data_IF_333255690997
#
_entry.id   IF_333255690997
#
_cell.length_a   1.000
_cell.length_b   1.000
_cell.length_c   1.000
_cell.angle_alpha   90.00
_cell.angle_beta   90.00
_cell.angle_gamma   90.00
#
_symmetry.space_group_name_H-M   'P 1'
#
loop_
_entity.id
_entity.type
_entity.pdbx_description
1 polymer ?
#
# COMPACT_ATOMS: atom_id res chain seq x y z
N UNK A 1 -6.31 -3.85 13.44
CA UNK A 1 -6.56 -2.16 14.02
C UNK A 1 -4.88 -1.87 13.67
N UNK A 2 -4.73 -0.56 13.58
CA UNK A 2 -3.63 0.03 12.98
C UNK A 2 -3.49 1.57 14.08
N UNK A 3 -2.55 2.10 14.48
CA UNK A 3 -2.61 3.01 15.24
C UNK A 3 -1.90 4.20 14.61
N UNK A 4 -1.90 5.05 14.41
CA UNK A 4 -1.46 6.01 14.01
C UNK A 4 -0.99 7.27 15.08
N UNK A 5 0.40 7.48 15.15
CA UNK A 5 1.07 8.53 15.53
C UNK A 5 1.74 9.53 15.33
N UNK A 6 0.68 10.70 15.21
CA UNK A 6 0.99 11.93 14.66
C UNK A 6 2.28 13.00 15.04
N UNK A 7 3.64 13.30 14.72
CA UNK A 7 4.14 14.46 15.41
C UNK A 7 4.18 15.61 14.86
N UNK A 8 3.78 16.63 15.18
CA UNK A 8 3.46 18.14 14.99
C UNK A 8 5.19 18.89 15.21
N UNK A 9 5.21 19.71 14.22
CA UNK A 9 6.82 20.21 14.15
C UNK A 9 8.13 19.24 14.77
N UNK A 10 9.57 20.06 15.03
CA UNK A 10 10.40 19.97 15.58
C UNK A 10 10.12 19.50 17.33
N UNK A 11 8.80 19.34 17.89
CA UNK A 11 9.15 19.11 18.83
C UNK A 11 8.15 17.75 19.54
N UNK A 12 9.31 16.53 19.60
CA UNK A 12 8.53 14.88 19.87
C UNK A 12 7.61 14.94 21.17
N UNK A 13 7.37 16.19 21.58
CA UNK A 13 6.44 16.39 22.77
C UNK A 13 5.06 16.38 22.54
N UNK A 14 4.93 17.08 21.28
CA UNK A 14 3.60 17.07 20.53
C UNK A 14 3.08 16.29 19.83
N UNK A 15 2.46 15.22 20.16
CA UNK A 15 1.78 13.89 19.85
C UNK A 15 0.27 14.11 19.60
N UNK A 16 -0.26 13.32 18.25
CA UNK A 16 -1.42 12.89 18.34
C UNK A 16 -1.49 11.84 18.14
N UNK A 17 -2.45 10.74 18.51
CA UNK A 17 -2.65 9.36 18.42
C UNK A 17 -4.14 9.11 17.95
N UNK A 18 -3.86 8.10 17.31
CA UNK A 18 -5.69 7.62 16.48
C UNK A 18 -5.19 5.99 16.04
N UNK A 19 -6.71 5.88 15.97
CA UNK A 19 -6.91 4.36 15.80
C UNK A 19 -7.63 4.49 14.24
N UNK A 20 -6.97 3.09 13.43
CA UNK A 20 -7.69 2.90 12.35
C UNK A 20 -8.05 1.56 11.65
N UNK A 21 -8.83 0.49 11.42
CA UNK A 21 -9.03 -1.25 10.71
C UNK A 21 -8.19 -1.03 10.03
N UNK A 22 -6.80 -1.54 10.50
CA UNK A 22 -5.94 -1.93 8.88
C UNK A 22 -5.52 -3.58 9.62
N UNK A 23 -5.05 -4.18 8.69
CA UNK A 23 -5.33 -5.79 9.40
C UNK A 23 -3.82 -6.35 8.81
N UNK A 24 -2.70 -5.93 7.63
CA UNK A 24 -1.62 -6.75 7.60
C UNK A 24 -0.64 -5.88 7.48
N UNK A 25 0.83 -5.99 8.17
CA UNK A 25 1.86 -4.89 8.49
C UNK A 25 3.01 -6.29 7.46
N UNK A 26 4.30 -5.51 6.79
CA UNK A 26 5.39 -6.16 6.54
C UNK A 26 6.39 -5.14 6.76
N UNK A 27 7.31 -5.66 8.11
CA UNK A 27 7.84 -4.73 9.23
C UNK A 27 9.17 -4.63 7.98
N UNK A 28 9.97 -3.46 7.73
CA UNK A 28 11.47 -3.16 7.63
C UNK A 28 12.42 -1.99 7.79
N UNK A 29 13.31 -1.95 7.73
CA UNK A 29 14.79 -1.02 8.38
C UNK A 29 15.67 -1.34 7.25
N UNK A 30 15.90 0.52 7.06
CA UNK A 30 17.24 0.53 6.57
C UNK A 30 17.83 1.76 6.71
N UNK A 31 17.58 2.58 7.95
CA UNK A 31 18.36 3.82 8.10
C UNK A 31 18.59 3.52 9.74
N UNK A 32 19.55 4.29 10.31
CA UNK A 32 20.17 4.52 11.51
C UNK A 32 18.69 5.23 12.03
N UNK A 33 17.79 4.22 12.95
CA UNK A 33 16.77 5.15 13.90
C UNK A 33 17.08 6.00 14.71
N UNK A 34 15.62 6.76 14.69
CA UNK A 34 15.25 8.04 15.36
C UNK A 34 14.68 8.15 16.63
N UNK A 35 13.88 6.66 16.21
CA UNK A 35 12.58 6.61 17.11
C UNK A 35 12.56 5.44 16.90
N UNK A 36 12.17 4.66 18.67
CA UNK A 36 11.60 3.27 18.69
C UNK A 36 10.48 3.26 19.53
N UNK A 37 9.38 2.40 18.79
CA UNK A 37 8.10 2.17 19.06
C UNK A 37 8.14 0.56 19.54
N UNK A 38 8.20 0.56 20.77
CA UNK A 38 7.71 -0.95 21.66
C UNK A 38 6.18 -1.16 22.38
N UNK A 39 5.65 -2.07 21.70
CA UNK A 39 4.48 -2.63 22.44
C UNK A 39 4.78 -3.14 23.37
N UNK A 40 4.00 -3.18 24.30
CA UNK A 40 4.29 -3.94 25.83
C UNK A 40 2.75 -5.07 26.16
N UNK A 41 2.94 -6.15 26.67
CA UNK A 41 1.67 -6.73 27.58
C UNK A 41 2.21 -5.82 29.15
N UNK A 42 0.70 -6.46 29.73
CA UNK A 42 1.21 -5.98 31.21
C UNK A 42 1.77 -6.34 32.17
N UNK A 43 2.68 -7.19 31.65
CA UNK A 43 3.54 -7.99 32.61
C UNK A 43 5.43 -7.67 32.05
N UNK A 44 5.02 -6.59 31.05
CA UNK A 44 6.30 -5.96 30.16
C UNK A 44 7.00 -6.73 29.30
N UNK A 45 6.18 -7.85 28.67
CA UNK A 45 6.67 -8.19 27.71
C UNK A 45 6.64 -7.69 26.17
N UNK A 46 7.79 -7.67 25.64
CA UNK A 46 7.49 -7.08 24.27
C UNK A 46 6.82 -7.57 23.20
N UNK A 47 5.99 -7.43 22.70
CA UNK A 47 5.00 -8.23 21.97
C UNK A 47 5.10 -7.49 20.07
N UNK A 48 5.87 -6.22 19.95
CA UNK A 48 5.66 -5.49 18.25
C UNK A 48 7.16 -4.76 19.00
N UNK A 49 8.48 -4.31 17.97
CA UNK A 49 9.11 -3.57 18.18
C UNK A 49 8.99 -2.72 16.75
N UNK A 50 9.05 -1.26 16.79
CA UNK A 50 9.35 -0.95 14.85
C UNK A 50 10.37 0.57 15.83
N UNK A 51 11.11 0.71 14.86
CA UNK A 51 12.13 1.53 14.52
C UNK A 51 11.87 2.43 13.78
N UNK A 52 11.88 4.23 13.85
CA UNK A 52 11.76 4.73 12.44
C UNK A 52 12.63 5.76 12.18
N UNK A 53 12.85 5.69 11.39
CA UNK A 53 13.64 7.56 10.78
C UNK A 53 12.87 8.38 10.55
N UNK A 54 13.47 9.77 11.15
CA UNK A 54 12.51 10.94 11.22
C UNK A 54 13.12 11.33 9.38
N UNK A 55 11.73 11.46 9.13
CA UNK A 55 12.10 12.29 7.36
C UNK A 55 12.89 14.03 8.07
N UNK A 56 14.42 13.92 7.48
CA UNK A 56 15.26 15.20 7.47
C UNK A 56 15.27 15.58 6.34
N UNK A 57 14.65 14.49 4.99
CA UNK A 57 15.02 14.74 3.91
C UNK A 57 13.48 15.03 3.05
N UNK A 58 13.06 15.91 1.96
CA UNK A 58 12.25 15.70 0.99
C UNK A 58 13.12 15.20 -0.48
N UNK A 59 13.31 13.97 -0.05
CA UNK A 59 13.32 13.03 -1.38
C UNK A 59 13.22 13.77 -2.69
N UNK A 60 13.13 13.81 -3.73
CA UNK A 60 12.74 14.49 -4.92
C UNK A 60 12.19 13.01 -5.58
N UNK A 61 11.10 12.63 -5.87
CA UNK A 61 10.99 11.87 -6.92
C UNK A 61 12.03 11.56 -7.97
N UNK A 62 12.02 10.17 -7.98
CA UNK A 62 13.01 9.44 -9.04
C UNK A 62 12.96 10.67 -10.51
N UNK A 63 13.70 10.85 -11.38
CA UNK A 63 13.40 11.39 -12.38
C UNK A 63 12.68 10.94 -13.30
N UNK A 64 11.94 11.17 -14.15
CA UNK A 64 10.77 10.61 -14.86
C UNK A 64 11.98 11.07 -16.09
N UNK A 65 11.99 10.91 -16.98
CA UNK A 65 12.83 10.48 -18.39
C UNK A 65 13.46 11.81 -19.01
N UNK A 66 14.42 12.29 -18.92
CA UNK A 66 15.41 13.32 -19.39
C UNK A 66 15.18 14.09 -18.35
N UNK A 67 15.25 14.01 -17.29
CA UNK A 67 15.28 15.28 -16.37
C UNK A 67 16.43 14.73 -15.64
N UNK A 68 17.12 15.92 -15.05
CA UNK A 68 18.65 15.70 -14.66
C UNK A 68 18.05 15.65 -13.04
N UNK A 69 19.17 14.49 -12.06
CA UNK A 69 18.84 14.21 -10.56
C UNK A 69 18.61 15.39 -9.96
N UNK A 70 17.62 15.97 -8.96
CA UNK A 70 17.39 16.97 -8.37
C UNK A 70 18.01 16.22 -6.70
N UNK A 71 18.88 16.96 -6.41
CA UNK A 71 19.44 16.93 -4.92
C UNK A 71 18.17 16.86 -3.58
N UNK A 72 18.26 16.57 -3.04
CA UNK A 72 17.77 15.52 -1.65
C UNK A 72 17.29 17.22 -0.73
N UNK A 73 16.50 17.44 -0.68
CA UNK A 73 16.48 19.23 0.08
C UNK A 73 16.33 18.88 1.73
N UNK A 74 16.86 19.39 2.70
CA UNK A 74 16.44 19.42 4.21
C UNK A 74 15.35 19.84 4.14
N UNK A 75 14.19 18.96 5.29
CA UNK A 75 13.34 19.58 5.42
C UNK A 75 13.85 20.08 6.76
N UNK A 76 13.17 21.36 6.81
CA UNK A 76 13.45 22.12 7.71
C UNK A 76 12.73 22.43 8.88
N UNK A 77 11.60 21.75 8.52
CA UNK A 77 10.50 21.57 9.19
C UNK A 77 9.41 20.62 8.67
N UNK A 78 8.61 19.45 8.99
CA UNK A 78 7.63 19.27 8.50
C UNK A 78 6.62 18.10 9.40
N UNK A 79 5.37 18.08 9.33
CA UNK A 79 4.94 16.51 10.03
C UNK A 79 4.84 15.07 9.68
N UNK A 80 5.09 14.12 10.08
CA UNK A 80 5.02 12.67 10.05
C UNK A 80 4.35 11.48 11.20
N UNK A 81 3.94 10.99 9.99
CA UNK A 81 2.75 10.22 10.81
C UNK A 81 3.80 8.12 10.78
N UNK A 82 3.61 8.12 12.03
CA UNK A 82 3.86 6.51 12.43
C UNK A 82 2.55 5.49 12.45
N UNK A 83 2.58 4.73 11.46
CA UNK A 83 1.74 3.37 11.10
C UNK A 83 2.27 2.41 12.09
N UNK A 84 1.63 1.78 12.91
CA UNK A 84 1.61 0.94 13.92
C UNK A 84 0.50 -0.01 13.97
N UNK A 85 1.03 -1.64 13.75
CA UNK A 85 -0.56 -2.43 14.26
C UNK A 85 -0.61 -2.25 16.22
N UNK A 86 -1.73 -2.84 15.98
CA UNK A 86 -2.38 -3.00 17.15
C UNK A 86 -2.58 -4.34 17.49
N UNK A 87 -2.31 -4.66 18.92
CA UNK A 87 -2.51 -6.41 18.92
C UNK A 87 -3.67 -6.53 20.42
N UNK A 88 -4.51 -7.47 20.13
CA UNK A 88 -5.36 -7.77 21.19
C UNK A 88 -5.00 -7.56 22.72
N UNK A 89 -3.63 -8.05 22.58
CA UNK A 89 -2.91 -7.80 24.00
C UNK A 89 -1.88 -7.02 24.47
N UNK A 90 -2.26 -5.73 23.79
CA UNK A 90 -1.36 -4.44 24.00
C UNK A 90 -2.11 -3.71 25.36
N UNK A 91 -0.75 -3.41 26.01
CA UNK A 91 -1.17 -2.77 27.49
C UNK A 91 -0.83 -1.09 27.64
N UNK A 92 0.38 -1.39 26.37
CA UNK A 92 0.98 0.27 26.42
C UNK A 92 2.16 -0.26 25.15
N UNK A 93 1.89 1.33 24.34
CA UNK A 93 3.29 1.50 23.74
C UNK A 93 4.05 2.52 24.12
N UNK A 94 5.31 2.02 24.33
CA UNK A 94 6.27 2.97 24.24
C UNK A 94 7.24 3.38 23.27
N UNK A 95 7.57 4.91 23.72
CA UNK A 95 8.03 5.74 22.66
C UNK A 95 9.20 6.37 23.19
N UNK A 96 10.67 5.53 22.49
CA UNK A 96 11.67 6.01 22.97
C UNK A 96 12.74 6.81 21.34
N UNK A 97 13.50 7.81 22.40
CA UNK A 97 14.49 8.59 21.71
C UNK A 97 15.87 7.86 21.11
N UNK A 98 16.31 7.69 19.94
CA UNK A 98 17.43 6.92 20.23
C UNK A 98 18.43 8.08 19.55
N UNK A 99 18.44 9.37 19.63
CA UNK A 99 19.17 10.06 19.68
C UNK A 99 20.34 10.27 20.23
N UNK A 100 19.50 10.57 21.77
CA UNK A 100 19.49 10.79 23.03
C UNK A 100 19.94 9.61 23.58
N UNK A 101 20.88 8.44 23.57
CA UNK A 101 20.63 7.32 25.12
C UNK A 101 19.44 7.37 25.05
N UNK A 102 18.30 6.43 24.80
CA UNK A 102 17.59 5.66 25.44
C UNK A 102 16.41 6.33 26.38
N UNK A 103 16.05 7.85 26.35
CA UNK A 103 14.96 8.26 27.34
C UNK A 103 13.61 7.83 27.03
N UNK A 104 12.51 7.39 27.84
CA UNK A 104 11.04 7.48 27.46
C UNK A 104 10.65 8.87 27.15
N UNK A 105 9.97 8.81 26.36
CA UNK A 105 9.78 10.59 26.22
C UNK A 105 7.86 9.90 26.40
N UNK A 106 7.45 8.75 26.09
CA UNK A 106 6.12 8.96 26.30
C UNK A 106 5.75 7.31 26.41
N UNK A 107 4.63 7.03 27.54
CA UNK A 107 3.76 5.77 27.76
C UNK A 107 2.13 5.94 27.08
N UNK A 108 1.90 5.42 26.38
CA UNK A 108 0.70 5.67 26.18
C UNK A 108 -0.74 4.15 26.16
N UNK A 109 -1.26 4.26 27.15
CA UNK A 109 -2.18 3.53 27.20
C UNK A 109 -3.55 3.01 25.82
N UNK A 110 -4.22 1.65 25.53
CA UNK A 110 -5.37 1.91 24.60
C UNK A 110 -6.59 3.04 24.46
N UNK A 111 -6.67 3.29 26.46
CA UNK A 111 -8.08 4.00 26.39
C UNK A 111 -7.59 5.44 26.25
N UNK A 112 -6.15 5.79 26.03
CA UNK A 112 -5.56 7.57 25.94
C UNK A 112 -5.55 7.23 24.46
N UNK A 113 -5.72 6.32 23.14
CA UNK A 113 -6.00 6.84 22.14
C UNK A 113 -7.76 7.30 21.86
N UNK A 114 -7.03 8.80 21.21
CA UNK A 114 -8.18 9.15 20.44
C UNK A 114 -9.13 8.26 19.16
N UNK A 115 -9.69 8.88 18.99
CA UNK A 115 -10.95 7.97 17.68
C UNK A 115 -11.08 9.58 17.03
N UNK A 116 -10.04 9.99 15.51
CA UNK A 116 -10.63 11.22 14.79
C UNK A 116 -11.61 10.96 13.77
N UNK A 117 -12.39 11.83 14.59
CA UNK A 117 -13.52 12.22 13.77
C UNK A 117 -12.69 13.31 12.48
N UNK A 118 -12.89 12.18 11.03
CA UNK A 118 -12.61 12.70 9.73
C UNK A 118 -13.98 13.13 8.88
N UNK A 119 -13.29 14.41 8.29
CA UNK A 119 -14.53 14.53 7.44
C UNK A 119 -14.64 13.96 5.78
N UNK A 120 -15.80 14.62 4.95
CA UNK A 120 -15.90 13.46 3.75
C UNK A 120 -16.98 12.21 4.04
N UNK A 121 -16.97 11.48 3.17
CA UNK A 121 -18.15 10.50 3.15
C UNK A 121 -17.43 9.32 2.68
N UNK A 122 -17.62 8.10 3.43
CA UNK A 122 -16.77 7.01 2.63
C UNK A 122 -18.03 6.34 2.01
N UNK A 123 -17.86 5.10 0.79
CA UNK A 123 -18.69 4.74 -0.18
C UNK A 123 -17.34 3.42 0.01
N UNK A 124 -18.18 2.37 0.28
CA UNK A 124 -17.78 0.80 -0.62
C UNK A 124 -18.38 0.83 -1.22
N UNK A 125 -17.13 0.43 -2.75
CA UNK A 125 -17.65 0.12 -4.27
C UNK A 125 -17.68 -1.48 -4.11
N UNK A 126 -16.67 -1.98 -4.16
CA UNK A 126 -16.31 -3.02 -3.61
C UNK A 126 -16.48 -4.21 -2.02
N UNK A 127 -17.34 -5.08 -1.77
CA UNK A 127 -17.48 -6.15 -0.47
C UNK A 127 -17.12 -6.92 -0.77
N UNK A 128 -15.96 -7.58 -0.54
CA UNK A 128 -16.20 -9.15 -0.98
C UNK A 128 -15.76 -10.03 0.19
N UNK A 129 -15.52 -9.45 1.32
CA UNK A 129 -15.58 -9.93 2.65
C UNK A 129 -15.01 -9.48 3.88
N UNK A 130 -14.66 -9.91 4.65
CA UNK A 130 -13.61 -9.11 6.25
C UNK A 130 -12.57 -8.72 5.96
N UNK A 131 -12.33 -7.48 6.28
CA UNK A 131 -11.29 -6.70 6.09
C UNK A 131 -10.38 -7.44 6.64
N UNK A 132 -10.51 -8.18 7.50
CA UNK A 132 -9.15 -9.28 8.41
C UNK A 132 -8.47 -9.73 7.54
N UNK A 133 -8.75 -10.52 5.87
CA UNK A 133 -8.95 -11.73 5.36
C UNK A 133 -8.82 -10.81 3.99
N UNK A 134 -9.28 -9.59 3.05
CA UNK A 134 -9.47 -9.12 2.41
C UNK A 134 -8.27 -8.28 2.00
N UNK A 135 -7.43 -7.47 0.90
CA UNK A 135 -6.62 -6.72 0.52
C UNK A 135 -8.10 -5.54 0.52
N UNK A 136 -7.95 -4.36 1.32
CA UNK A 136 -8.54 -3.35 1.24
C UNK A 136 -7.64 -2.15 0.68
N UNK A 137 -8.39 -1.73 -0.40
CA UNK A 137 -8.02 -0.69 -1.24
C UNK A 137 -8.69 0.67 -1.28
N UNK A 138 -8.31 1.94 -0.69
CA UNK A 138 -9.13 3.18 -0.34
C UNK A 138 -8.55 4.36 -1.69
N UNK A 139 -9.62 4.73 -2.38
CA UNK A 139 -9.11 5.68 -3.39
C UNK A 139 -9.60 7.08 -2.29
N UNK A 140 -8.57 8.29 -2.70
CA UNK A 140 -8.53 9.52 -2.43
C UNK A 140 -8.80 10.55 -3.05
N UNK A 141 -9.10 11.52 -3.49
CA UNK A 141 -9.27 12.47 -3.88
C UNK A 141 -8.48 13.61 -3.46
N UNK A 142 -7.92 14.76 -4.36
CA UNK A 142 -7.00 16.04 -4.47
C UNK A 142 -7.41 16.85 -5.25
N UNK A 143 -7.23 18.18 -5.43
CA UNK A 143 -8.16 18.82 -6.11
C UNK A 143 -9.60 18.93 -6.81
N UNK A 144 -10.47 17.63 -6.16
CA UNK A 144 -11.62 17.62 -6.70
C UNK A 144 -12.57 18.45 -5.76
N UNK A 145 -13.28 20.16 -6.81
CA UNK A 145 -13.59 20.87 -6.31
C UNK A 145 -15.25 20.36 -5.66
N UNK A 146 -16.33 21.46 -5.08
CA UNK A 146 -17.11 20.72 -4.78
C UNK A 146 -18.53 19.90 -5.32
N UNK A 147 -18.50 20.64 -6.46
CA UNK A 147 -19.36 20.34 -8.00
C UNK A 147 -18.80 19.08 -8.78
N UNK A 148 -17.26 18.73 -8.38
CA UNK A 148 -16.82 17.28 -8.48
C UNK A 148 -16.75 16.02 -8.43
N UNK A 149 -17.38 15.77 -7.54
CA UNK A 149 -17.69 14.31 -6.84
C UNK A 149 -18.22 13.88 -8.07
N UNK A 150 -18.73 13.94 -8.56
CA UNK A 150 -19.01 13.43 -10.10
C UNK A 150 -17.99 12.64 -11.15
N UNK A 151 -16.98 13.76 -11.10
CA UNK A 151 -15.61 13.53 -12.19
C UNK A 151 -15.11 12.32 -11.11
N UNK A 152 -14.68 12.65 -10.10
CA UNK A 152 -13.98 12.15 -9.16
C UNK A 152 -14.34 10.32 -9.09
N UNK A 153 -15.59 10.23 -8.93
CA UNK A 153 -16.20 8.73 -8.90
C UNK A 153 -15.83 8.45 -10.35
N UNK A 154 -16.28 8.68 -11.44
CA UNK A 154 -15.87 8.18 -12.75
C UNK A 154 -14.50 8.07 -12.53
N UNK A 155 -13.31 8.83 -12.33
CA UNK A 155 -11.98 8.90 -12.47
C UNK A 155 -11.36 7.38 -11.55
N UNK A 156 -12.24 6.98 -10.44
CA UNK A 156 -11.94 5.78 -9.32
C UNK A 156 -12.50 4.80 -10.27
N UNK A 157 -14.17 5.20 -10.97
CA UNK A 157 -14.39 3.69 -11.65
C UNK A 157 -13.80 3.21 -12.58
N UNK A 158 -12.84 4.47 -13.36
CA UNK A 158 -12.05 4.08 -14.30
C UNK A 158 -10.73 3.23 -13.97
N UNK A 159 -10.03 4.08 -12.79
CA UNK A 159 -9.36 2.83 -12.14
C UNK A 159 -9.36 1.76 -11.56
N UNK A 160 -10.14 1.11 -11.19
CA UNK A 160 -10.93 0.19 -10.75
C UNK A 160 -11.30 -0.87 -11.71
N UNK A 161 -11.64 -0.76 -13.33
CA UNK A 161 -11.93 -1.41 -14.10
C UNK A 161 -10.71 -1.66 -15.08
N UNK A 162 -9.48 -0.82 -14.80
CA UNK A 162 -8.28 -1.65 -15.27
C UNK A 162 -8.01 -2.51 -14.53
N UNK A 163 -7.69 -2.12 -12.88
CA UNK A 163 -7.24 -2.44 -12.03
C UNK A 163 -7.48 -4.44 -12.70
N UNK A 164 -9.03 -4.47 -12.21
CA UNK A 164 -9.68 -5.76 -12.42
C UNK A 164 -9.10 -6.95 -13.75
N UNK A 165 -8.83 -5.21 -14.68
CA UNK A 165 -8.54 -6.21 -15.86
C UNK A 165 -7.30 -6.46 -16.55
N UNK A 166 -6.44 -6.08 -15.36
CA UNK A 166 -5.07 -6.46 -15.30
C UNK A 166 -3.75 -7.95 -13.90
N UNK A 167 -3.35 -8.55 -15.24
CA UNK A 167 -3.37 -9.81 -14.42
C UNK A 167 -2.29 -9.38 -13.02
N UNK A 168 -1.90 -9.71 -12.07
CA UNK A 168 -2.86 -10.85 -11.80
C UNK A 168 -4.25 -10.56 -11.09
N UNK A 169 -4.32 -9.21 -10.94
CA UNK A 169 -5.03 -9.02 -9.86
C UNK A 169 -7.05 -9.62 -10.92
N UNK A 170 -6.87 -9.83 -12.04
CA UNK A 170 -7.79 -10.26 -12.76
C UNK A 170 -8.72 -11.63 -11.97
N UNK A 171 -7.68 -12.15 -12.02
CA UNK A 171 -8.01 -13.84 -11.16
C UNK A 171 -8.29 -13.51 -9.74
N UNK A 172 -7.75 -12.45 -9.02
CA UNK A 172 -8.01 -12.86 -7.72
C UNK A 172 -8.79 -11.68 -7.13
N UNK A 173 -9.84 -10.95 -7.91
CA UNK A 173 -10.89 -9.86 -7.68
C UNK A 173 -11.55 -10.39 -6.37
N UNK A 174 -11.31 -11.61 -6.29
CA UNK A 174 -12.26 -11.73 -4.75
C UNK A 174 -11.79 -11.79 -3.15
N UNK A 175 -10.25 -11.14 -3.53
CA UNK A 175 -9.89 -10.80 -2.52
C UNK A 175 -9.56 -9.59 -2.41
N UNK A 176 -10.72 -8.50 -3.10
CA UNK A 176 -9.88 -7.08 -3.06
C UNK A 176 -11.32 -6.66 -2.07
N UNK A 177 -10.86 -5.96 -1.54
CA UNK A 177 -12.40 -4.05 -0.83
C UNK A 177 -11.86 -3.69 -1.42
N UNK A 178 -12.72 -2.47 -2.07
CA UNK A 178 -12.66 -0.86 -2.89
C UNK A 178 -13.73 -0.09 -2.04
N UNK A 179 -12.86 0.37 -1.93
CA UNK A 179 -13.64 2.11 -0.84
C UNK A 179 -13.09 3.16 -1.21
N UNK A 180 -14.22 4.42 -1.87
CA UNK A 180 -13.70 5.63 -1.73
C UNK A 180 -14.25 6.71 -1.02
N UNK A 181 -13.39 7.23 -0.65
CA UNK A 181 -14.03 8.51 0.43
C UNK A 181 -13.53 9.83 -0.79
N UNK A 182 -15.25 10.78 -0.68
CA UNK A 182 -15.51 12.37 -0.96
C UNK A 182 -14.41 12.80 -0.08
N UNK A 183 -13.69 12.85 0.32
CA UNK A 183 -12.46 13.54 1.16
C UNK A 183 -12.97 15.03 1.07
N UNK A 184 -13.73 16.29 2.05
CA UNK A 184 -13.02 17.43 1.82
C UNK A 184 -12.13 18.33 2.46
N UNK A 185 -10.14 16.91 2.46
CA UNK A 185 -9.49 17.56 3.21
C UNK A 185 -8.59 17.84 1.76
N UNK A 186 -7.85 19.17 1.92
CA UNK A 186 -7.03 19.03 0.92
C UNK A 186 -5.75 18.70 1.58
N UNK A 187 -5.43 17.09 0.57
CA UNK A 187 -4.42 16.97 0.62
C UNK A 187 -2.60 17.00 0.20
N UNK A 188 -2.65 18.56 -0.12
CA UNK A 188 -2.05 19.43 -0.40
C UNK A 188 -0.95 18.67 -1.45
N UNK A 189 -1.60 17.85 -2.58
CA UNK A 189 -0.93 17.55 -3.34
C UNK A 189 -0.23 18.60 -4.70
N UNK A 190 0.64 18.20 -5.52
CA UNK A 190 1.50 18.69 -6.41
C UNK A 190 1.96 17.90 -7.47
N UNK A 191 1.52 18.39 -8.56
CA UNK A 191 2.59 17.49 -9.93
C UNK A 191 3.58 18.16 -10.33
N UNK A 192 4.22 19.08 -9.86
CA UNK A 192 5.20 19.39 -9.61
C UNK A 192 6.43 19.49 -8.42
N UNK A 193 6.88 17.86 -8.08
CA UNK A 193 7.24 18.21 -6.83
C UNK A 193 9.16 18.14 -6.88
N UNK A 194 9.61 19.34 -5.91
CA UNK A 194 10.97 19.32 -6.16
C UNK A 194 11.89 19.59 -7.70
N UNK A 195 10.82 19.90 -8.22
CA UNK A 195 11.29 20.78 -9.46
C UNK A 195 11.09 19.63 -10.46
N UNK A 196 10.72 18.50 -10.62
CA UNK A 196 10.53 17.42 -11.50
C UNK A 196 8.92 17.01 -11.99
N UNK A 197 8.85 17.50 -13.06
CA UNK A 197 8.02 17.81 -13.62
C UNK A 197 6.76 16.25 -14.09
N UNK A 198 5.73 16.29 -13.70
CA UNK A 198 5.29 14.66 -14.10
C UNK A 198 5.47 14.08 -12.76
N UNK A 199 5.48 14.63 -11.02
CA UNK A 199 6.01 13.84 -10.33
C UNK A 199 5.16 14.33 -8.96
N UNK A 200 4.28 13.49 -8.57
CA UNK A 200 3.39 13.82 -7.71
C UNK A 200 3.70 13.52 -6.08
N UNK A 201 3.99 14.96 -5.46
CA UNK A 201 3.65 14.60 -3.88
C UNK A 201 2.46 15.07 -3.24
N UNK A 202 2.53 14.72 -2.00
CA UNK A 202 1.31 15.19 -1.24
C UNK A 202 1.77 15.20 0.53
N UNK A 203 0.42 15.53 1.13
CA UNK A 203 1.10 15.69 2.31
C UNK A 203 0.82 14.50 2.73
N UNK A 204 1.74 13.35 3.04
CA UNK A 204 1.38 12.06 3.40
C UNK A 204 0.61 12.18 4.97
N UNK A 205 0.38 13.18 6.58
CA UNK A 205 -0.34 13.13 7.23
C UNK A 205 -1.59 13.27 7.21
N UNK A 206 -2.08 14.33 5.80
CA UNK A 206 -3.24 14.66 5.02
C UNK A 206 -4.20 13.18 4.72
N UNK A 207 -3.00 12.95 4.12
CA UNK A 207 -3.39 11.35 3.33
C UNK A 207 -3.79 10.44 4.39
N UNK A 208 -3.50 9.85 5.36
CA UNK A 208 -3.76 8.63 6.13
C UNK A 208 -4.31 9.21 7.03
N UNK A 209 -5.00 10.57 7.41
CA UNK A 209 -5.96 11.23 8.23
C UNK A 209 -7.40 11.49 7.30
N UNK A 210 -7.31 11.31 5.84
CA UNK A 210 -8.88 11.39 5.07
C UNK A 210 -8.78 9.65 4.95
N UNK A 211 -8.22 8.68 4.71
CA UNK A 211 -8.25 7.20 4.90
C UNK A 211 -8.82 6.23 5.71
N UNK A 212 -7.79 6.85 7.32
CA UNK A 212 -8.66 6.29 8.64
C UNK A 212 -10.22 6.28 8.58
N UNK A 213 -11.12 6.66 7.58
CA UNK A 213 -12.49 6.29 7.43
C UNK A 213 -13.23 4.88 7.48
N UNK A 214 -12.86 4.04 6.75
CA UNK A 214 -12.39 2.78 6.33
C UNK A 214 -11.58 1.73 6.73
N UNK A 215 -11.24 0.98 6.39
CA UNK A 215 -10.05 -0.26 6.74
C UNK A 215 -9.38 -0.11 5.04
N UNK A 216 -8.62 0.06 5.29
CA UNK A 216 -7.52 0.22 4.04
C UNK A 216 -5.89 -1.03 4.81
N UNK A 217 -5.68 -1.21 3.70
CA UNK A 217 -3.92 -1.82 3.43
C UNK A 217 -3.23 -1.05 2.46
N UNK A 218 -3.64 -0.54 1.30
CA UNK A 218 -3.23 0.07 0.31
C UNK A 218 -4.14 1.76 0.10
N UNK A 219 -3.75 2.77 -0.48
CA UNK A 219 -3.98 4.10 -0.64
C UNK A 219 -3.99 4.48 -1.89
N UNK A 220 -4.77 4.73 -2.65
CA UNK A 220 -4.48 5.32 -4.22
C UNK A 220 -5.22 6.67 -4.09
N UNK A 221 -3.94 7.88 -4.75
CA UNK A 221 -4.58 8.97 -4.38
C UNK A 221 -4.93 9.20 -5.94
N UNK A 222 -5.96 10.14 -6.27
CA UNK A 222 -6.24 10.73 -7.52
C UNK A 222 -5.85 12.02 -7.71
N UNK A 223 -5.24 12.60 -8.04
CA UNK A 223 -4.60 14.15 -8.26
C UNK A 223 -6.15 15.38 -9.66
N UNK A 224 -6.59 15.89 -8.85
CA UNK A 224 -7.60 16.06 -10.27
C UNK A 224 -6.54 17.29 -11.22
N UNK A 225 -6.04 16.84 -12.09
CA UNK A 225 -5.32 17.57 -12.91
C UNK A 225 -5.02 16.58 -14.51
N UNK A 226 -4.62 17.23 -15.47
CA UNK A 226 -4.73 17.20 -16.63
C UNK A 226 -2.80 16.91 -17.06
N UNK A 227 -1.79 17.13 -16.23
CA UNK A 227 -0.64 17.17 -16.41
C UNK A 227 -0.39 15.85 -16.50
N UNK A 228 0.35 14.93 -17.32
CA UNK A 228 0.61 13.26 -17.08
C UNK A 228 1.61 13.47 -15.39
N UNK A 229 1.42 12.97 -14.79
CA UNK A 229 1.99 12.62 -13.43
C UNK A 229 1.77 11.50 -12.91
N UNK A 230 2.89 10.47 -11.59
CA UNK A 230 2.79 9.51 -10.89
C UNK A 230 3.47 9.35 -10.44
N UNK A 231 3.54 9.22 -8.90
CA UNK A 231 4.88 8.37 -8.44
C UNK A 231 4.02 7.79 -7.34
N UNK A 232 4.37 7.10 -6.39
CA UNK A 232 4.32 6.30 -4.98
C UNK A 232 5.22 6.27 -4.33
N UNK A 233 4.97 6.17 -3.35
CA UNK A 233 5.58 5.95 -1.57
C UNK A 233 5.67 4.46 -1.43
N UNK A 234 6.94 4.02 -1.03
CA UNK A 234 7.10 2.48 -1.41
C UNK A 234 7.89 1.97 0.03
N UNK A 235 7.59 1.10 0.79
CA UNK A 235 7.53 -0.03 1.49
C UNK A 235 9.01 -0.91 0.79
N UNK A 236 10.13 -1.02 1.68
CA UNK A 236 10.72 -2.31 0.66
C UNK A 236 10.04 -3.60 0.98
N UNK A 237 9.97 -4.13 -0.21
CA UNK A 237 8.90 -5.42 -0.17
C UNK A 237 7.31 -5.27 0.29
N UNK A 238 7.30 -4.79 -0.42
CA UNK A 238 5.77 -3.73 -0.89
C UNK A 238 4.55 -4.00 0.41
N UNK A 239 3.66 -3.28 0.04
CA UNK A 239 2.34 -3.40 0.91
C UNK A 239 2.39 -2.99 2.33
N UNK A 240 3.71 -2.20 2.61
CA UNK A 240 3.84 -1.46 4.24
C UNK A 240 2.92 -0.13 4.32
N UNK A 241 2.55 0.32 5.55
CA UNK A 241 1.98 1.10 5.93
C UNK A 241 2.46 2.49 5.48
N UNK A 242 3.04 2.54 5.06
CA UNK A 242 3.57 4.06 4.91
C UNK A 242 3.92 4.00 2.66
N UNK A 243 3.38 2.96 2.81
CA UNK A 243 2.90 3.24 1.09
C UNK A 243 1.80 3.38 0.76
N UNK A 244 1.68 4.08 -0.67
CA UNK A 244 0.71 4.88 -1.37
C UNK A 244 0.36 5.09 -2.38
N UNK A 245 0.12 5.32 -3.77
CA UNK A 245 0.55 5.33 -5.11
C UNK A 245 -0.55 6.89 -5.19
N UNK A 246 -0.19 7.70 -6.09
CA UNK A 246 -0.34 8.60 -6.35
C UNK A 246 -0.07 8.44 -7.89
N UNK A 247 -1.72 9.34 -8.43
CA UNK A 247 -2.11 9.20 -10.19
C UNK A 247 -2.48 10.42 -10.21
N UNK A 248 -2.25 10.89 -11.72
CA UNK A 248 -3.21 12.66 -12.19
C UNK A 248 -4.61 12.16 -12.75
N UNK A 249 -5.08 13.00 -12.83
CA UNK A 249 -6.78 12.65 -13.04
C UNK A 249 -7.32 12.33 -14.18
N UNK A 250 -6.31 12.37 -15.52
CA UNK A 250 -6.84 12.25 -16.88
C UNK A 250 -7.12 10.83 -17.50
N UNK A 251 -7.78 10.59 -16.90
CA UNK A 251 -8.14 8.61 -17.41
C UNK A 251 -8.40 8.92 -18.73
N UNK A 252 -8.84 9.37 -19.72
CA UNK A 252 -9.13 9.33 -21.17
C UNK A 252 -8.03 9.01 -21.85
N UNK A 253 -6.98 9.55 -21.00
CA UNK A 253 -5.01 9.31 -21.63
C UNK A 253 -4.68 7.97 -20.69
N UNK A 254 -3.19 8.04 -20.22
CA UNK A 254 -2.77 6.52 -19.52
C UNK A 254 -2.91 6.74 -18.00
N UNK A 255 -3.71 7.63 -17.52
CA UNK A 255 -3.44 7.37 -16.02
C UNK A 255 -4.21 6.11 -15.09
N UNK A 256 -4.74 5.45 -15.75
CA UNK A 256 -5.08 4.67 -15.46
C UNK A 256 -4.25 3.35 -15.26
N UNK A 257 -2.98 3.33 -16.41
CA UNK A 257 -2.24 2.22 -16.60
C UNK A 257 -0.57 3.29 -15.83
N UNK A 258 -0.91 4.50 -15.79
CA UNK A 258 0.18 4.68 -14.49
C UNK A 258 -0.23 4.64 -13.15
N UNK A 259 -1.58 4.35 -12.85
CA UNK A 259 -2.13 3.93 -11.52
C UNK A 259 -1.91 2.78 -11.24
N UNK A 260 -2.18 1.48 -12.08
CA UNK A 260 -1.16 0.07 -11.94
C UNK A 260 0.12 0.14 -12.18
N UNK A 261 1.15 0.69 -12.69
CA UNK A 261 2.66 1.42 -12.43
C UNK A 261 2.82 1.47 -10.94
N UNK A 262 2.17 2.58 -10.54
CA UNK A 262 2.45 3.35 -9.20
C UNK A 262 1.77 2.10 -7.89
N UNK A 263 0.81 1.69 -8.52
CA UNK A 263 0.40 0.28 -7.55
C UNK A 263 1.27 -0.66 -7.42
N UNK A 264 2.11 -1.18 -9.04
CA UNK A 264 3.18 -1.93 -8.70
C UNK A 264 4.42 -1.37 -7.84
N UNK A 265 4.50 -0.21 -7.58
CA UNK A 265 5.67 -0.12 -6.25
C UNK A 265 5.02 -0.28 -4.96
N UNK A 266 3.97 0.61 -4.84
CA UNK A 266 3.34 0.65 -3.31
C UNK A 266 3.07 -0.03 -2.41
N UNK A 267 2.25 -1.38 -3.29
CA UNK A 267 1.23 -2.59 -2.90
C UNK A 267 3.14 -3.98 -3.26
N UNK A 268 3.52 -3.79 -4.54
CA UNK A 268 4.70 -4.68 -4.78
C UNK A 268 5.84 -4.81 -4.91
N UNK A 269 6.22 -3.71 -3.95
CA UNK A 269 8.00 -3.15 -3.98
C UNK A 269 8.45 -3.05 -4.84
N UNK A 270 8.25 -3.16 -6.40
CA UNK A 270 8.95 -3.11 -7.64
C UNK A 270 9.35 -1.81 -7.76
N UNK A 271 10.57 -2.06 -8.71
CA UNK A 271 11.47 -0.97 -8.92
C UNK A 271 11.50 -0.43 -10.03
N UNK A 272 11.69 0.63 -10.84
CA UNK A 272 11.21 1.11 -12.14
C UNK A 272 12.72 -0.13 -13.05
N UNK A 273 11.82 -0.54 -14.11
CA UNK A 273 12.80 -0.96 -14.96
C UNK A 273 13.39 0.12 -16.22
N UNK A 274 12.91 0.94 -16.31
CA UNK A 274 13.49 2.18 -17.31
C UNK A 274 14.86 2.89 -16.51
N UNK A 275 15.48 3.32 -17.56
CA UNK A 275 16.74 4.46 -17.27
C UNK A 275 16.54 5.76 -17.03
N UNK A 276 17.16 5.44 -15.40
CA UNK A 276 17.15 7.05 -14.61
C UNK A 276 18.34 7.96 -15.69
N UNK A 277 19.24 7.11 -16.16
CA UNK A 277 20.53 7.61 -16.87
C UNK A 277 21.18 8.10 -15.49
N UNK A 278 21.31 7.31 -14.61
CA UNK A 278 22.09 7.30 -13.83
C UNK A 278 23.11 5.82 -13.56
N UNK A 279 24.30 6.30 -13.14
CA UNK A 279 25.39 5.04 -13.84
C UNK A 279 25.81 3.79 -12.65
N UNK A 280 25.02 4.28 -11.39
CA UNK A 280 25.01 3.66 -10.10
C UNK A 280 23.99 3.01 -9.41
N UNK A 281 23.26 2.73 -8.45
CA UNK A 281 22.33 2.37 -7.31
C UNK A 281 22.74 0.89 -7.05
N UNK A 282 21.50 0.85 -5.87
CA UNK A 282 21.49 -0.39 -4.95
C UNK A 282 19.99 -1.45 -5.64
N UNK A 283 20.01 -2.54 -6.03
CA UNK A 283 18.76 -3.10 -5.90
C UNK A 283 18.33 -3.08 -4.98
N UNK A 284 16.83 -2.55 -4.40
CA UNK A 284 15.96 -2.86 -3.06
C UNK A 284 14.29 -3.26 -3.86
N UNK A 285 14.02 -3.95 -4.76
CA UNK A 285 13.24 -4.15 -5.38
C UNK A 285 13.26 -5.69 -5.93
N UNK A 286 12.74 -6.61 -6.11
CA UNK A 286 13.00 -7.99 -6.48
C UNK A 286 12.72 -8.14 -7.36
N UNK A 287 12.64 -6.94 -8.78
CA UNK A 287 12.65 -7.38 -10.35
C UNK A 287 13.76 -6.30 -10.96
N UNK A 288 14.91 -5.82 -10.07
CA UNK A 288 16.22 -5.58 -10.14
C UNK A 288 17.13 -6.10 -9.57
N UNK A 289 18.49 -6.52 -9.97
CA UNK A 289 19.47 -7.37 -9.44
C UNK A 289 20.65 -6.75 -9.94
N UNK A 290 22.00 -7.28 -9.81
CA UNK A 290 23.72 -7.03 -10.20
C UNK A 290 23.30 -7.96 -11.25
N UNK A 291 24.38 -7.83 -12.24
CA UNK A 291 24.73 -8.55 -12.95
C UNK A 291 24.98 -10.22 -12.50
N UNK A 292 23.98 -11.19 -13.32
CA UNK A 292 24.00 -12.66 -13.03
C UNK A 292 22.82 -12.60 -12.83
N UNK A 293 21.57 -11.88 -12.04
CA UNK A 293 20.52 -11.84 -11.98
C UNK A 293 19.96 -13.10 -11.34
N UNK A 294 20.86 -13.46 -10.18
CA UNK A 294 20.39 -14.26 -8.69
C UNK A 294 18.87 -14.80 -8.52
N UNK A 295 18.49 -13.67 -8.28
CA UNK A 295 17.05 -13.15 -7.86
C UNK A 295 16.15 -13.80 -8.28
N UNK A 296 16.38 -13.73 -9.69
CA UNK A 296 15.12 -14.69 -10.39
C UNK A 296 15.88 -15.91 -11.77
N UNK A 297 17.01 -16.61 -11.31
CA UNK A 297 17.74 -17.53 -12.18
C UNK A 297 16.70 -19.01 -11.89
N UNK A 298 15.91 -18.98 -11.21
CA UNK A 298 14.96 -20.06 -11.31
C UNK A 298 14.07 -20.04 -12.09
N UNK A 299 13.15 -19.00 -12.90
CA UNK A 299 12.34 -18.83 -13.18
C UNK A 299 12.34 -18.89 -14.80
N UNK A 300 11.67 -19.70 -15.05
CA UNK A 300 11.84 -19.84 -16.73
C UNK A 300 11.19 -18.44 -17.66
N UNK A 301 11.75 -18.03 -18.88
CA UNK A 301 11.27 -17.18 -19.83
C UNK A 301 11.27 -16.06 -19.52
N UNK A 302 12.57 -15.79 -18.46
CA UNK A 302 13.48 -14.79 -18.20
C UNK A 302 14.60 -14.62 -18.20
N UNK A 303 15.59 -13.20 -18.50
CA UNK A 303 16.63 -13.29 -18.89
C UNK A 303 17.16 -12.10 -18.08
N UNK A 304 18.48 -11.67 -18.17
CA UNK A 304 19.22 -10.38 -17.74
C UNK A 304 19.88 -9.63 -18.49
N UNK A 305 18.62 -8.62 -18.59
CA UNK A 305 19.35 -7.38 -19.08
C UNK A 305 19.27 -6.33 -18.80
N UNK A 306 20.28 -5.60 -19.33
CA UNK A 306 21.18 -4.82 -19.17
C UNK A 306 20.10 -3.30 -18.42
N UNK A 307 20.31 -2.14 -17.50
CA UNK A 307 19.37 -1.43 -17.25
C UNK A 307 18.03 -1.99 -16.79
N UNK A 308 18.12 -1.44 -15.19
CA UNK A 308 16.65 -1.36 -14.30
C UNK A 308 16.72 -0.42 -13.35
N UNK A 309 16.29 0.73 -13.67
CA UNK A 309 16.93 2.18 -12.46
C UNK A 309 17.69 2.86 -13.15
N UNK A 310 18.91 2.21 -12.64
CA UNK A 310 20.46 2.43 -13.04
C UNK A 310 21.36 1.36 -13.70
N UNK A 311 22.19 2.41 -14.51
CA UNK A 311 23.02 1.45 -14.76
C UNK A 311 23.73 0.46 -15.00
N UNK A 312 24.51 0.24 -13.56
CA UNK A 312 24.82 -1.52 -13.43
C UNK A 312 24.03 -2.28 -12.78
N UNK A 313 22.58 -1.98 -13.35
CA UNK A 313 21.16 -2.71 -12.48
C UNK A 313 21.25 -3.80 -13.77
N UNK A 314 20.33 -4.33 -13.48
CA UNK A 314 19.71 -5.57 -14.58
C UNK A 314 18.10 -6.14 -14.38
N UNK A 315 17.45 -6.24 -15.42
CA UNK A 315 16.11 -6.84 -15.34
C UNK A 315 15.92 -8.30 -15.85
N UNK A 316 14.58 -8.91 -16.01
CA UNK A 316 14.39 -9.95 -16.06
C UNK A 316 13.41 -9.94 -17.58
N UNK A 317 12.85 -9.25 -18.31
CA UNK A 317 12.43 -9.13 -19.60
C UNK A 317 12.69 -7.58 -20.08
N UNK A 318 12.78 -7.75 -21.90
CA UNK A 318 13.62 -6.40 -22.50
C UNK A 318 12.16 -6.02 -23.06
N UNK A 319 11.84 -5.12 -22.34
CA UNK A 319 10.35 -3.90 -22.54
C UNK A 319 9.15 -4.28 -22.64
N UNK A 320 9.00 -5.51 -21.98
CA UNK A 320 7.70 -5.88 -21.75
C UNK A 320 6.93 -5.85 -20.70
N UNK A 321 7.21 -5.08 -19.29
CA UNK A 321 6.94 -5.12 -18.37
C UNK A 321 6.23 -3.72 -17.88
N UNK A 322 5.36 -3.05 -17.40
CA UNK A 322 4.80 -2.41 -17.48
C UNK A 322 5.68 -0.85 -16.41
N UNK A 323 6.13 -1.88 -15.70
CA UNK A 323 7.38 -1.39 -14.30
C UNK A 323 8.89 -0.28 -15.57
N UNK A 324 9.06 -0.74 -17.10
CA UNK A 324 9.81 -0.11 -17.76
C UNK A 324 8.85 1.15 -18.61
N UNK A 325 7.65 0.66 -19.30
CA UNK A 325 6.47 1.10 -20.38
C UNK A 325 5.14 0.72 -20.41
N UNK A 326 4.50 2.05 -20.41
CA UNK A 326 3.12 1.49 -20.08
C UNK A 326 2.27 0.61 -21.02
N UNK A 327 2.69 -0.73 -20.96
CA UNK A 327 2.16 -1.72 -21.59
C UNK A 327 0.96 -2.25 -20.28
N UNK A 328 0.33 -3.10 -21.00
CA UNK A 328 -0.95 -4.12 -20.23
C UNK A 328 -0.40 -5.32 -19.78
N UNK A 329 0.95 -5.50 -19.66
CA UNK A 329 1.37 -7.05 -18.31
C UNK A 329 2.35 -6.32 -17.71
N UNK A 330 2.77 -7.11 -16.20
CA UNK A 330 3.78 -7.51 -15.47
C UNK A 330 4.39 -8.23 -15.87
N UNK A 331 6.29 -7.95 -15.87
CA UNK A 331 6.96 -8.74 -16.41
C UNK A 331 6.86 -9.88 -15.51
N UNK A 332 7.13 -11.48 -15.92
CA UNK A 332 6.90 -12.76 -14.91
C UNK A 332 7.39 -12.53 -13.59
N UNK A 333 8.85 -11.92 -13.77
CA UNK A 333 9.45 -11.75 -11.74
C UNK A 333 8.02 -10.74 -11.42
N UNK A 334 7.58 -9.56 -11.96
CA UNK A 334 6.67 -8.66 -10.90
C UNK A 334 5.68 -9.28 -10.57
N UNK A 335 5.21 -10.01 -12.00
CA UNK A 335 3.71 -10.98 -11.36
C UNK A 335 4.08 -12.05 -10.11
N UNK A 336 4.91 -12.58 -10.18
CA UNK A 336 5.25 -13.36 -9.35
C UNK A 336 5.60 -12.64 -8.03
N UNK A 337 5.85 -11.77 -7.64
CA UNK A 337 6.00 -11.10 -6.06
C UNK A 337 4.71 -10.54 -6.20
N UNK A 338 3.60 -9.98 -6.91
CA UNK A 338 2.64 -9.53 -6.71
C UNK A 338 1.32 -10.79 -6.52
N UNK A 339 1.58 -11.85 -7.34
CA UNK A 339 1.02 -13.24 -6.67
C UNK A 339 1.51 -13.40 -5.76
N UNK A 340 2.27 -13.50 -4.95
CA UNK A 340 2.94 -13.74 -3.42
C UNK A 340 2.56 -12.59 -2.45
N UNK A 341 2.31 -11.77 -2.65
CA UNK A 341 1.42 -10.88 -1.77
C UNK A 341 0.14 -11.04 -1.50
N UNK A 342 -0.18 -11.74 -3.08
CA UNK A 342 -1.70 -11.63 -2.81
C UNK A 342 -2.39 -12.63 -2.00
N UNK A 343 -1.17 -14.09 -2.13
CA UNK A 343 -1.22 -15.50 -2.16
C UNK A 343 -1.45 -15.45 -0.53
N UNK A 344 -1.14 -14.31 0.44
CA UNK A 344 -1.00 -13.77 2.24
C UNK A 344 -2.61 -13.81 2.01
N UNK A 345 -3.31 -13.11 1.19
CA UNK A 345 -4.81 -12.84 1.56
C UNK A 345 -5.35 -14.20 1.31
N UNK A 346 -5.04 -14.58 0.04
CA UNK A 346 -5.68 -15.71 -0.44
C UNK A 346 -5.57 -16.94 0.71
N UNK A 347 -4.45 -17.00 2.00
CA UNK A 347 -4.25 -18.11 2.57
C UNK A 347 -4.79 -17.73 3.38
N UNK A 348 -5.45 -16.48 4.30
CA UNK A 348 -6.26 -16.32 5.05
C UNK A 348 -7.84 -16.21 5.02
N UNK A 349 -8.13 -16.26 3.92
CA UNK A 349 -9.00 -16.65 3.77
C UNK A 349 -9.86 -17.56 4.62
N UNK A 350 -11.39 -17.44 5.21
CA UNK A 350 -11.89 -18.54 5.94
C UNK A 350 -11.82 -19.71 5.39
N UNK A 351 -12.16 -21.35 5.88
CA UNK A 351 -12.61 -21.88 4.75
C UNK A 351 -13.85 -21.73 4.96
N UNK A 352 -14.56 -22.30 3.73
CA UNK A 352 -15.98 -22.11 3.54
C UNK A 352 -16.30 -22.74 4.73
N UNK A 353 -17.41 -21.90 5.59
CA UNK A 353 -18.21 -22.72 6.24
C UNK A 353 -19.31 -23.77 5.72
N UNK A 354 -18.91 -24.81 5.04
CA UNK A 354 -20.05 -25.73 4.47
C UNK A 354 -20.85 -26.33 5.67
N UNK A 355 -21.29 -25.12 6.58
CA UNK A 355 -22.54 -25.04 7.38
C UNK A 355 -23.27 -26.46 7.21
N UNK A 356 -23.22 -27.58 8.67
CA UNK A 356 -23.69 -28.35 8.71
C UNK A 356 -25.44 -28.21 8.91
N UNK A 357 -25.96 -27.68 7.55
CA UNK A 357 -27.08 -27.72 7.72
C UNK A 357 -27.70 -28.54 6.19
N UNK A 358 -26.59 -28.38 5.32
CA UNK A 358 -26.55 -29.30 4.34
C UNK A 358 -26.87 -30.89 4.27
N UNK A 359 -26.00 -31.34 4.99
CA UNK A 359 -26.37 -32.75 5.25
C UNK A 359 -27.14 -33.45 5.78
N UNK A 360 -28.00 -32.83 6.48
CA UNK A 360 -29.72 -32.68 7.01
C UNK A 360 -30.71 -33.31 6.28
N UNK A 361 -30.60 -32.48 5.14
CA UNK A 361 -31.36 -32.80 3.62
C UNK A 361 -31.13 -33.65 3.00
N UNK A 362 -30.17 -34.33 2.73
CA UNK A 362 -29.67 -35.10 2.10
C UNK A 362 -29.58 -36.41 2.34
N UNK A 363 -29.85 -36.56 4.20
CA UNK A 363 -29.99 -37.87 4.38
C UNK A 363 -31.38 -38.14 4.89
N UNK A 364 -32.27 -37.26 5.03
CA UNK A 364 -33.49 -37.58 5.21
C UNK A 364 -34.29 -38.14 4.04
N UNK A 365 -33.70 -37.62 2.36
CA UNK A 365 -34.17 -38.24 0.94
C UNK A 365 -34.05 -39.79 0.97
N UNK A 366 -32.36 -40.11 1.57
CA UNK A 366 -31.89 -41.30 1.09
C UNK A 366 -32.66 -42.58 2.19
N UNK A 367 -33.37 -41.37 3.21
CA UNK A 367 -33.82 -42.58 4.60
C UNK A 367 -35.26 -43.38 3.96
N UNK A 368 -35.89 -42.03 3.42
CA UNK A 368 -37.35 -41.95 2.66
C UNK A 368 -37.11 -42.84 1.32
N UNK A 369 -36.11 -43.25 0.91
CA UNK A 369 -35.98 -44.16 -0.15
C UNK A 369 -35.80 -45.70 0.07
N UNK A 370 -35.21 -45.60 1.03
CA UNK A 370 -34.50 -47.32 1.49
C UNK A 370 -36.18 -47.94 2.19
N UNK A 371 -37.01 -47.40 2.98
CA UNK A 371 -38.00 -47.67 3.19
C UNK A 371 -39.34 -47.87 2.54
N UNK A 372 -39.23 -47.57 1.12
CA UNK A 372 -39.91 -48.00 0.36
C UNK A 372 -40.10 -49.05 -0.71
N UNK A 373 -38.41 -49.52 -0.14
CA UNK A 373 -38.01 -50.93 -1.34
C UNK A 373 -38.15 -51.72 -0.49
N UNK A 374 -38.26 -52.21 0.96
CA UNK A 374 -38.22 -53.29 1.56
C UNK A 374 -39.74 -53.31 2.37
N UNK A 375 -40.77 -52.98 1.32
CA UNK A 375 -42.10 -53.52 1.56
C UNK A 375 -42.79 -53.85 -0.05
N UNK A 376 -41.99 -54.28 -0.66
CA UNK A 376 -42.33 -55.14 -1.92
C UNK A 376 -41.04 -56.53 -2.32
N UNK A 377 -40.66 -56.92 -1.10
CA UNK A 377 -39.99 -58.64 -1.06
C UNK A 377 -40.72 -59.33 -0.05
#
# INVERSE_FOLDING_TARGET
MLVHVYFHEKDIRSTEIWMSKGCHQVPLQTQKPDLMFQMMTADDTIIYEQTVSVPRYKMPPLPFQDELPVPATLLTDGDFVVTLPVFDKMDHLIIHSLETNVETIEMIRPGELKLRKTSGTAVTIIDNGDPAYNLDIVFLGDDYGPTEWGKFRDDVNACIDEFLRFSPYTDDFYLFNIYRIDNTVDLDCMVTCAGISGAICCNSASIYTAAVKVPYDEIIVIVNSSTYAGTSTVTIGGGGPESYAMVYGNMAAYATLVMIHEFGHSFGGLMDEYDYRIASGTPWGPNCDYAGCDSWKDLSGVGCYPVCSYGNLFKSNPRTCIMESLRREYCPVCAKQLTKLLDVYANMQPTPDLGYKSIGILLILLCSAFLLFYRKM
#
